data_IF_733028048436
#
_entry.id   IF_733028048436
#
_cell.length_a   1.000
_cell.length_b   1.000
_cell.length_c   1.000
_cell.angle_alpha   90.00
_cell.angle_beta   90.00
_cell.angle_gamma   90.00
#
_symmetry.space_group_name_H-M   'P 1'
#
loop_
_entity.id
_entity.type
_entity.pdbx_description
1 polymer ?
#
# COMPACT_ATOMS: atom_id res chain seq x y z
N UNK A 1 -51.43 3.62 44.19
CA UNK A 1 -51.21 2.41 45.61
C UNK A 1 -49.83 2.11 45.27
N UNK A 2 -49.27 2.28 45.90
CA UNK A 2 -48.72 1.79 47.47
C UNK A 2 -48.46 0.41 47.07
N UNK A 3 -47.55 -0.24 47.33
CA UNK A 3 -46.47 -0.32 48.36
C UNK A 3 -44.98 -0.99 48.35
N UNK A 4 -43.96 -0.75 48.86
CA UNK A 4 -42.95 -0.93 49.15
C UNK A 4 -42.79 -2.11 50.00
N UNK A 5 -41.39 -2.83 50.23
CA UNK A 5 -41.32 -3.67 51.17
C UNK A 5 -39.83 -4.15 51.13
N UNK A 6 -39.11 -3.48 52.41
CA UNK A 6 -37.58 -4.03 52.80
C UNK A 6 -37.68 -4.84 53.63
N UNK A 7 -36.20 -4.82 54.18
CA UNK A 7 -35.92 -6.21 55.09
C UNK A 7 -34.47 -7.00 54.95
N UNK A 8 -33.42 -6.68 55.58
CA UNK A 8 -32.81 -6.63 56.86
C UNK A 8 -32.45 -8.05 57.38
N UNK A 9 -32.01 -8.89 57.83
CA UNK A 9 -29.76 -8.36 58.39
C UNK A 9 -29.34 -9.29 58.88
N UNK A 10 -28.31 -9.80 59.22
CA UNK A 10 -27.09 -10.58 59.36
C UNK A 10 -27.35 -11.38 61.16
N UNK A 11 -26.12 -12.07 61.74
CA UNK A 11 -25.06 -12.38 61.62
C UNK A 11 -24.11 -13.52 61.80
N UNK A 12 -22.84 -13.80 61.25
CA UNK A 12 -21.95 -14.29 62.11
C UNK A 12 -21.80 -15.20 62.96
N UNK A 13 -20.58 -15.53 62.96
CA UNK A 13 -19.42 -16.67 63.64
C UNK A 13 -18.11 -17.07 63.35
N UNK A 14 -17.38 -16.73 63.51
CA UNK A 14 -15.72 -16.83 63.90
C UNK A 14 -15.21 -18.32 64.74
N UNK A 15 -14.60 -19.24 64.10
CA UNK A 15 -13.17 -19.93 64.62
C UNK A 15 -11.85 -19.75 64.49
N UNK A 16 -10.98 -19.59 65.02
CA UNK A 16 -9.37 -20.00 65.04
C UNK A 16 -9.78 -21.41 64.67
N UNK A 17 -8.54 -22.54 64.19
CA UNK A 17 -7.05 -21.83 63.96
C UNK A 17 -5.90 -22.64 64.19
N UNK A 18 -5.14 -23.50 63.38
CA UNK A 18 -4.18 -24.38 64.14
C UNK A 18 -3.13 -23.95 63.01
N UNK A 19 -1.87 -23.79 62.96
CA UNK A 19 -0.65 -23.56 61.86
C UNK A 19 0.35 -25.18 61.96
N UNK A 20 0.50 -26.08 61.81
CA UNK A 20 1.22 -26.66 61.29
C UNK A 20 1.64 -27.46 59.94
N UNK A 21 2.23 -27.50 58.85
CA UNK A 21 2.66 -28.24 57.80
C UNK A 21 2.75 -27.03 57.05
N UNK A 22 3.93 -26.42 56.90
CA UNK A 22 4.61 -25.59 56.26
C UNK A 22 6.61 -26.16 55.84
N UNK A 23 7.32 -27.38 55.46
CA UNK A 23 8.27 -27.73 55.05
C UNK A 23 8.71 -28.26 54.36
N UNK A 24 7.50 -28.89 53.32
CA UNK A 24 7.79 -30.06 52.56
C UNK A 24 7.78 -29.76 50.82
N UNK A 25 7.58 -28.34 50.90
CA UNK A 25 7.46 -27.36 49.15
C UNK A 25 8.67 -26.82 48.56
N UNK A 26 9.75 -26.96 49.24
CA UNK A 26 10.57 -26.09 48.79
C UNK A 26 11.78 -27.08 48.37
N UNK A 27 11.74 -28.16 48.20
CA UNK A 27 13.03 -28.89 47.71
C UNK A 27 12.74 -28.99 46.40
N UNK A 28 11.25 -28.91 45.40
CA UNK A 28 11.24 -30.26 44.35
C UNK A 28 11.40 -28.51 43.46
N UNK A 29 11.03 -27.30 44.03
CA UNK A 29 10.84 -26.10 42.78
C UNK A 29 13.18 -25.62 42.69
N UNK A 30 13.65 -26.23 43.43
CA UNK A 30 14.84 -26.04 43.07
C UNK A 30 15.93 -26.22 41.99
N UNK A 31 15.20 -27.51 41.61
CA UNK A 31 15.50 -28.44 40.94
C UNK A 31 15.10 -28.31 39.63
N UNK A 32 13.88 -27.62 39.01
CA UNK A 32 13.47 -27.23 38.08
C UNK A 32 14.02 -26.15 37.35
N UNK A 33 14.51 -25.41 38.69
CA UNK A 33 15.31 -24.08 38.10
C UNK A 33 16.71 -24.19 37.32
N UNK A 34 17.36 -25.34 38.01
CA UNK A 34 18.64 -25.68 37.60
C UNK A 34 18.46 -26.09 36.29
N UNK A 35 17.37 -27.27 35.89
CA UNK A 35 17.51 -27.67 34.10
C UNK A 35 16.36 -26.54 33.66
N UNK A 36 15.81 -25.60 33.76
CA UNK A 36 15.46 -24.18 32.96
C UNK A 36 16.71 -23.51 32.43
N UNK A 37 17.37 -23.60 33.75
CA UNK A 37 18.36 -22.51 33.00
C UNK A 37 19.43 -23.08 32.35
N UNK A 38 19.57 -24.24 32.25
CA UNK A 38 20.86 -24.91 31.00
C UNK A 38 20.15 -24.71 30.17
N UNK A 39 18.70 -25.26 29.88
CA UNK A 39 18.47 -25.72 28.53
C UNK A 39 18.30 -24.08 27.84
N UNK A 40 18.41 -22.65 28.49
CA UNK A 40 18.25 -21.30 28.15
C UNK A 40 19.81 -21.03 27.49
N UNK A 41 20.87 -21.37 28.53
CA UNK A 41 22.01 -20.88 27.72
C UNK A 41 22.71 -21.72 27.09
N UNK A 42 22.33 -22.65 26.22
CA UNK A 42 22.56 -23.66 25.14
C UNK A 42 21.60 -23.05 24.09
N UNK A 43 20.39 -22.63 23.93
CA UNK A 43 19.84 -22.12 23.19
C UNK A 43 20.37 -21.21 22.38
N UNK A 44 20.41 -19.85 23.49
CA UNK A 44 21.22 -18.40 23.74
C UNK A 44 22.11 -18.16 22.45
N UNK A 45 23.00 -19.97 22.70
CA UNK A 45 24.43 -19.76 22.03
C UNK A 45 24.27 -20.31 20.30
N UNK A 46 23.10 -21.36 20.22
CA UNK A 46 22.91 -21.52 18.70
C UNK A 46 22.31 -20.38 18.05
N UNK A 47 21.15 -19.73 18.89
CA UNK A 47 20.79 -18.68 18.09
C UNK A 47 21.62 -17.67 18.04
N UNK A 48 22.40 -17.08 18.64
CA UNK A 48 23.74 -16.28 18.39
C UNK A 48 24.38 -16.39 17.04
N UNK A 49 25.03 -18.32 17.33
CA UNK A 49 25.55 -18.67 15.57
C UNK A 49 24.72 -18.15 14.95
N UNK A 50 23.67 -18.95 14.48
CA UNK A 50 22.57 -18.53 13.48
C UNK A 50 22.33 -17.17 13.03
N UNK A 51 22.77 -16.42 13.97
CA UNK A 51 22.52 -14.85 13.81
C UNK A 51 23.64 -14.50 12.92
N UNK A 52 24.96 -14.81 12.70
CA UNK A 52 26.41 -14.17 12.01
C UNK A 52 26.75 -14.91 10.88
N UNK A 53 26.22 -15.97 10.52
CA UNK A 53 26.45 -16.40 9.23
C UNK A 53 24.88 -16.48 8.06
N UNK A 54 24.27 -15.50 7.93
CA UNK A 54 24.61 -14.76 6.25
C UNK A 54 23.92 -13.26 6.46
N UNK A 55 24.78 -12.53 6.82
CA UNK A 55 24.94 -10.99 5.88
C UNK A 55 26.13 -10.99 4.74
N UNK A 56 25.39 -11.95 3.99
CA UNK A 56 25.59 -12.10 2.65
C UNK A 56 25.01 -10.67 2.27
N UNK A 57 26.18 -10.00 1.87
CA UNK A 57 25.88 -8.28 1.11
C UNK A 57 24.74 -8.59 -0.18
N UNK A 58 23.11 -8.30 -0.22
CA UNK A 58 22.40 -8.40 -0.99
C UNK A 58 22.78 -7.59 -1.98
N UNK A 59 23.25 -8.28 -3.31
CA UNK A 59 23.63 -7.59 -4.76
C UNK A 59 22.19 -6.59 -4.79
N UNK A 60 23.31 -5.66 -5.63
CA UNK A 60 22.54 -4.58 -6.33
C UNK A 60 21.06 -4.56 -6.78
N UNK A 61 20.29 -3.72 -6.69
CA UNK A 61 18.91 -3.26 -6.96
C UNK A 61 18.70 -3.79 -8.05
N UNK A 62 17.83 -4.81 -8.11
CA UNK A 62 16.94 -5.30 -9.02
C UNK A 62 17.49 -5.06 -10.69
N UNK A 63 18.45 -4.89 -11.57
CA UNK A 63 18.46 -4.96 -12.95
C UNK A 63 17.50 -5.05 -13.67
N UNK A 64 16.26 -3.81 -13.00
CA UNK A 64 14.98 -3.78 -14.20
C UNK A 64 15.32 -3.85 -15.37
N UNK A 65 14.42 -3.99 -16.38
CA UNK A 65 14.85 -3.77 -17.69
C UNK A 65 15.21 -2.46 -18.45
N UNK A 66 16.71 -2.45 -19.08
CA UNK A 66 18.02 -1.16 -18.81
C UNK A 66 16.67 -0.06 -19.90
N UNK A 67 16.64 1.38 -18.88
CA UNK A 67 16.29 2.69 -19.63
C UNK A 67 15.03 2.39 -19.31
N UNK A 68 14.28 1.58 -18.53
CA UNK A 68 13.00 1.79 -18.03
C UNK A 68 12.57 2.99 -16.17
N UNK A 69 11.77 3.96 -16.22
CA UNK A 69 11.90 4.61 -15.49
C UNK A 69 11.53 4.19 -13.66
N UNK A 70 12.22 3.91 -12.69
CA UNK A 70 11.12 3.53 -11.45
C UNK A 70 10.39 4.35 -10.94
N UNK A 71 9.40 3.95 -10.48
CA UNK A 71 8.66 4.51 -9.90
C UNK A 71 7.52 3.73 -8.31
N UNK A 72 7.66 4.79 -7.92
CA UNK A 72 6.97 3.95 -6.09
C UNK A 72 5.56 4.95 -5.46
N UNK A 73 4.97 4.39 -5.85
CA UNK A 73 3.40 5.10 -4.65
C UNK A 73 3.72 4.65 -3.19
N UNK A 74 3.11 5.45 -2.59
CA UNK A 74 2.98 5.27 -0.82
C UNK A 74 1.97 6.01 -0.46
N UNK A 75 2.06 5.18 0.78
CA UNK A 75 0.61 6.18 1.87
C UNK A 75 0.90 5.73 3.15
N UNK A 76 2.01 6.26 3.41
CA UNK A 76 2.79 5.96 5.08
C UNK A 76 3.89 6.89 4.23
N UNK A 77 4.25 7.53 5.73
CA UNK A 77 5.23 8.55 6.23
C UNK A 77 6.71 7.22 5.97
N UNK A 78 6.20 6.31 6.63
CA UNK A 78 7.85 4.87 6.53
C UNK A 78 8.03 4.66 5.43
N UNK A 79 6.99 4.63 4.38
CA UNK A 79 7.01 4.10 3.54
C UNK A 79 7.86 5.04 2.23
N UNK A 80 7.65 6.33 2.56
CA UNK A 80 8.04 7.75 1.76
C UNK A 80 9.47 7.37 2.20
N UNK A 81 10.15 7.78 3.34
CA UNK A 81 11.88 7.21 3.83
C UNK A 81 12.57 6.27 3.06
N UNK A 82 11.67 4.76 2.75
CA UNK A 82 12.00 3.33 2.43
C UNK A 82 12.27 3.65 0.99
N UNK A 83 11.41 4.66 0.07
CA UNK A 83 11.46 5.28 -1.32
C UNK A 83 12.30 5.64 -1.29
N UNK A 84 12.80 6.60 -0.68
CA UNK A 84 13.58 7.55 -0.87
C UNK A 84 15.14 7.14 -0.79
N UNK A 85 15.58 5.90 0.33
CA UNK A 85 16.32 5.52 0.51
C UNK A 85 17.44 4.60 -0.38
N UNK A 86 16.01 4.48 -1.63
CA UNK A 86 16.70 3.14 -2.83
C UNK A 86 16.96 4.75 -4.52
N UNK A 87 18.33 4.52 -4.20
CA UNK A 87 18.68 5.48 -5.41
C UNK A 87 18.25 5.65 -6.74
N UNK A 88 17.84 4.55 -7.45
CA UNK A 88 17.16 3.89 -8.51
C UNK A 88 15.46 4.85 -8.29
N UNK A 89 14.86 4.94 -7.44
CA UNK A 89 13.58 5.58 -7.36
C UNK A 89 13.49 6.92 -8.48
N UNK A 90 13.17 7.26 -9.09
CA UNK A 90 13.05 8.63 -10.04
C UNK A 90 11.87 9.29 -9.76
N UNK A 91 10.54 8.74 -10.03
CA UNK A 91 9.50 9.37 -9.19
C UNK A 91 8.85 8.54 -8.07
N UNK A 92 8.07 9.38 -6.90
CA UNK A 92 7.69 9.27 -5.94
C UNK A 92 5.88 9.47 -6.09
N UNK A 93 4.96 8.81 -5.98
CA UNK A 93 3.90 9.39 -6.08
C UNK A 93 3.71 9.53 -4.31
N UNK A 94 2.76 10.30 -3.64
CA UNK A 94 2.16 10.71 -2.81
C UNK A 94 0.46 10.24 -2.67
N UNK A 95 -0.24 9.00 -2.00
CA UNK A 95 -1.06 8.92 -2.23
C UNK A 95 -2.38 10.12 -0.95
N UNK A 96 -2.65 10.96 -1.85
CA UNK A 96 -3.43 11.96 -1.06
C UNK A 96 -4.31 11.86 -0.42
N UNK A 97 -5.30 10.45 -0.71
CA UNK A 97 -6.05 10.30 0.83
C UNK A 97 -5.26 9.42 1.57
N UNK A 98 -4.36 9.26 1.90
CA UNK A 98 -3.84 8.82 3.10
C UNK A 98 -2.77 9.95 3.61
N UNK A 99 -2.25 10.76 3.22
CA UNK A 99 -2.01 12.44 3.93
C UNK A 99 -3.07 13.46 4.13
N UNK A 100 -3.06 14.06 5.02
CA UNK A 100 -3.25 15.05 5.40
C UNK A 100 -2.63 16.45 4.33
N UNK A 101 -4.19 17.43 3.94
CA UNK A 101 -3.30 18.58 3.27
C UNK A 101 -2.82 19.68 3.65
N UNK A 102 -2.42 19.66 4.76
CA UNK A 102 -1.14 20.26 5.51
C UNK A 102 0.20 19.59 5.27
N UNK A 103 0.04 17.85 5.10
CA UNK A 103 1.65 17.56 5.39
C UNK A 103 1.77 17.26 3.92
N UNK A 104 1.00 17.23 2.61
CA UNK A 104 1.06 17.30 1.50
C UNK A 104 2.21 18.22 0.88
N UNK A 105 2.56 19.32 1.44
CA UNK A 105 3.63 20.41 0.83
C UNK A 105 4.54 20.42 1.20
N UNK A 106 5.15 20.02 2.38
CA UNK A 106 6.40 19.44 2.72
C UNK A 106 6.73 18.27 2.51
N UNK A 107 5.77 17.14 2.61
CA UNK A 107 6.37 15.81 1.75
C UNK A 107 6.77 15.82 0.07
N UNK A 108 6.37 16.81 -0.35
CA UNK A 108 6.44 16.95 -2.19
C UNK A 108 7.80 17.77 -1.86
N UNK A 109 7.94 18.80 -1.01
CA UNK A 109 9.60 19.35 -0.84
C UNK A 109 10.37 18.46 -0.75
N UNK A 110 10.40 17.47 -0.09
CA UNK A 110 11.40 16.66 0.81
C UNK A 110 11.58 15.75 0.03
N UNK A 111 10.54 15.04 -1.27
CA UNK A 111 11.16 14.59 -2.50
C UNK A 111 11.71 14.78 -3.51
N UNK A 112 11.71 16.26 -3.56
CA UNK A 112 12.73 17.52 -4.28
C UNK A 112 13.80 17.72 -4.02
N UNK A 113 13.93 17.65 -2.79
CA UNK A 113 15.35 18.15 -2.14
C UNK A 113 16.28 16.57 -2.21
N UNK A 114 15.68 15.52 -1.71
CA UNK A 114 16.24 14.17 -2.51
C UNK A 114 16.27 14.18 -3.70
N UNK A 115 16.52 14.82 -4.37
CA UNK A 115 16.40 15.22 -6.26
C UNK A 115 15.28 14.36 -7.07
N UNK A 116 14.47 14.00 -6.85
CA UNK A 116 13.33 13.10 -7.41
C UNK A 116 12.06 13.78 -7.45
N UNK A 117 11.39 13.23 -8.77
CA UNK A 117 10.13 13.60 -9.25
C UNK A 117 9.06 13.58 -8.29
N UNK A 118 8.42 14.87 -7.61
CA UNK A 118 7.06 14.17 -6.67
C UNK A 118 5.28 14.33 -7.45
N UNK A 119 5.31 12.85 -7.48
CA UNK A 119 3.93 12.99 -8.08
C UNK A 119 2.60 13.00 -6.85
N UNK A 120 1.60 12.79 -7.41
CA UNK A 120 0.11 12.82 -6.37
C UNK A 120 -0.67 11.91 -7.56
N UNK A 121 -1.07 11.07 -6.37
CA UNK A 121 -1.82 9.73 -6.81
C UNK A 121 -3.17 10.02 -6.32
N UNK A 122 -3.91 10.23 -7.30
CA UNK A 122 -5.53 10.77 -6.76
C UNK A 122 -6.16 9.83 -6.04
N UNK A 123 -7.69 9.54 -4.81
CA UNK A 123 -8.62 8.79 -4.65
C UNK A 123 -8.76 8.17 -5.85
N UNK A 124 -9.49 6.62 -5.70
CA UNK A 124 -10.08 6.19 -6.25
C UNK A 124 -11.93 6.38 -6.57
N UNK A 125 -12.20 6.68 -5.58
CA UNK A 125 -13.91 7.56 -6.04
C UNK A 125 -13.77 9.36 -5.48
N UNK A 126 -14.33 9.82 -6.13
CA UNK A 126 -14.36 11.18 -6.27
C UNK A 126 -15.51 11.55 -5.62
N UNK A 127 -15.71 12.13 -3.89
CA UNK A 127 -16.48 12.71 -3.36
C UNK A 127 -16.96 13.44 -3.63
N UNK A 128 -18.47 14.46 -3.51
CA UNK A 128 -18.15 15.94 -3.93
C UNK A 128 -19.17 16.40 -2.21
N UNK A 129 -19.40 15.58 -1.22
CA UNK A 129 -19.85 15.51 0.06
C UNK A 129 -18.87 15.56 1.31
N UNK A 130 -17.74 15.33 0.50
CA UNK A 130 -16.54 14.99 1.73
C UNK A 130 -15.08 15.33 1.63
N UNK A 131 -14.57 15.83 2.66
CA UNK A 131 -12.99 16.52 1.99
C UNK A 131 -13.15 17.39 0.69
N UNK A 132 -11.74 17.93 0.36
CA UNK A 132 -11.26 18.78 -0.75
C UNK A 132 -11.53 18.17 -2.09
N UNK A 133 -12.30 18.19 -2.81
CA UNK A 133 -11.90 17.81 -4.27
C UNK A 133 -10.83 17.74 -5.00
N UNK A 134 -10.79 16.67 -5.69
CA UNK A 134 -9.46 16.70 -6.11
C UNK A 134 -8.85 18.01 -7.59
N UNK A 135 -9.79 18.78 -7.66
CA UNK A 135 -9.83 20.05 -8.51
C UNK A 135 -8.98 21.27 -7.27
N UNK A 136 -9.80 21.35 -6.31
CA UNK A 136 -9.41 22.31 -5.42
C UNK A 136 -8.02 21.71 -5.08
N UNK A 137 -7.57 20.64 -4.12
CA UNK A 137 -6.51 20.11 -3.93
C UNK A 137 -5.20 20.37 -4.71
N UNK A 138 -5.59 20.14 -6.38
CA UNK A 138 -4.29 20.54 -7.30
C UNK A 138 -4.21 22.30 -7.26
N UNK A 139 -4.97 22.63 -7.37
CA UNK A 139 -4.81 24.21 -7.48
C UNK A 139 -4.21 24.65 -6.44
N UNK A 140 -4.35 24.00 -5.29
CA UNK A 140 -3.49 24.26 -3.65
C UNK A 140 -1.75 24.21 -3.53
N UNK A 141 -1.68 22.65 -4.86
CA UNK A 141 -0.05 22.60 -4.59
C UNK A 141 0.95 22.73 -5.98
N UNK A 142 -0.30 23.80 -7.16
CA UNK A 142 0.47 24.08 -8.06
C UNK A 142 1.56 25.20 -7.76
N UNK A 143 0.96 26.27 -7.17
CA UNK A 143 1.61 27.41 -6.90
C UNK A 143 3.33 27.39 -6.29
N UNK A 144 3.75 26.32 -5.67
CA UNK A 144 5.45 25.75 -5.26
C UNK A 144 5.93 24.98 -6.81
N UNK A 145 5.32 24.93 -7.70
CA UNK A 145 5.90 24.18 -8.63
C UNK A 145 6.53 22.81 -8.14
N UNK A 146 6.24 22.28 -6.80
CA UNK A 146 7.06 21.14 -6.31
C UNK A 146 6.30 19.70 -7.14
N UNK A 147 4.88 19.98 -7.41
CA UNK A 147 4.16 18.45 -8.28
C UNK A 147 4.67 18.48 -9.70
N UNK A 148 4.98 17.12 -9.76
CA UNK A 148 5.71 17.02 -11.78
C UNK A 148 4.32 16.41 -12.13
N UNK A 149 4.02 15.17 -11.46
CA UNK A 149 2.92 14.15 -12.03
C UNK A 149 1.62 13.92 -11.06
N UNK A 150 0.60 13.31 -12.25
CA UNK A 150 -0.59 13.17 -11.52
C UNK A 150 -1.25 11.92 -12.32
N UNK A 151 -1.29 11.05 -10.73
CA UNK A 151 -1.97 9.76 -11.43
C UNK A 151 -3.11 9.73 -10.92
N UNK A 152 -4.19 9.68 -12.41
CA UNK A 152 -5.18 9.70 -12.37
C UNK A 152 -5.91 8.33 -12.01
N UNK A 153 -6.89 7.95 -11.21
CA UNK A 153 -7.47 6.66 -10.96
C UNK A 153 -8.95 6.08 -10.80
N UNK A 154 -9.61 7.45 -11.27
CA UNK A 154 -11.06 7.40 -11.71
C UNK A 154 -11.18 7.94 -13.00
N UNK A 155 -12.13 7.84 -13.92
CA UNK A 155 -13.02 8.22 -15.00
C UNK A 155 -13.46 10.11 -14.32
N UNK A 156 -13.80 10.27 -13.64
CA UNK A 156 -14.51 11.35 -13.19
C UNK A 156 -13.19 12.52 -12.80
N UNK A 157 -12.35 12.23 -12.73
CA UNK A 157 -10.85 13.01 -12.43
C UNK A 157 -10.47 13.08 -14.07
N UNK A 158 -10.80 12.81 -14.98
CA UNK A 158 -10.24 12.90 -16.10
C UNK A 158 -10.92 13.93 -16.40
N UNK A 159 -12.09 14.52 -16.32
CA UNK A 159 -12.49 16.28 -16.59
C UNK A 159 -11.84 17.39 -16.18
N UNK A 160 -10.67 16.91 -15.43
CA UNK A 160 -10.02 17.87 -14.56
C UNK A 160 -9.09 18.75 -15.65
N UNK A 161 -8.25 17.83 -16.37
CA UNK A 161 -7.31 18.38 -17.26
C UNK A 161 -7.66 19.12 -18.33
N UNK A 162 -9.31 19.78 -18.57
CA UNK A 162 -10.17 20.02 -19.31
C UNK A 162 -10.40 21.54 -19.06
N UNK A 163 -10.71 21.67 -17.80
CA UNK A 163 -11.25 22.77 -17.29
C UNK A 163 -10.35 23.70 -17.55
N UNK A 164 -11.02 24.72 -18.03
CA UNK A 164 -10.29 25.88 -18.96
C UNK A 164 -9.28 26.36 -17.82
N UNK A 165 -10.16 26.55 -16.69
CA UNK A 165 -9.01 26.87 -15.67
C UNK A 165 -8.33 26.74 -14.76
N UNK A 166 -7.64 24.88 -14.94
CA UNK A 166 -6.83 24.21 -14.53
C UNK A 166 -5.62 23.64 -15.73
N UNK A 167 -6.33 23.31 -17.14
CA UNK A 167 -5.58 23.00 -18.14
C UNK A 167 -4.38 24.00 -18.66
N UNK A 168 -3.95 24.95 -18.08
CA UNK A 168 -2.81 25.84 -18.41
C UNK A 168 -1.82 25.55 -17.16
N UNK A 169 -2.48 25.00 -16.29
CA UNK A 169 -1.25 24.58 -14.96
C UNK A 169 -1.15 23.53 -14.43
N UNK A 170 -1.83 22.60 -15.11
CA UNK A 170 -1.80 20.96 -15.52
C UNK A 170 -0.69 20.30 -16.67
N UNK A 171 -0.61 21.32 -17.54
CA UNK A 171 -0.59 21.10 -18.81
C UNK A 171 1.17 20.88 -18.57
N UNK A 172 2.03 21.67 -17.95
CA UNK A 172 3.25 20.94 -17.08
C UNK A 172 3.54 19.92 -16.80
N UNK A 173 2.78 19.33 -15.92
CA UNK A 173 2.91 18.23 -14.96
C UNK A 173 2.45 16.67 -16.05
N UNK A 174 2.83 15.61 -15.95
CA UNK A 174 3.21 14.39 -16.59
C UNK A 174 1.47 13.59 -16.06
N UNK A 175 0.24 14.11 -16.66
CA UNK A 175 -1.04 13.26 -16.72
C UNK A 175 -0.35 11.40 -16.94
N UNK A 176 -0.52 11.10 -15.71
CA UNK A 176 -0.52 9.56 -15.80
C UNK A 176 -2.05 8.72 -15.73
N UNK A 177 -2.81 8.12 -16.62
CA UNK A 177 -3.73 7.74 -16.21
C UNK A 177 -3.75 5.99 -15.79
N UNK A 178 -4.22 5.58 -14.61
CA UNK A 178 -3.85 4.51 -14.15
C UNK A 178 -4.74 3.13 -15.08
N UNK A 179 -4.27 2.24 -14.49
CA UNK A 179 -5.28 1.06 -15.04
C UNK A 179 -6.61 1.10 -15.07
N UNK A 180 -7.14 1.73 -14.20
CA UNK A 180 -8.16 1.93 -13.31
C UNK A 180 -9.39 2.66 -14.68
N UNK A 181 -8.92 3.10 -15.04
CA UNK A 181 -9.90 3.82 -16.55
C UNK A 181 -9.69 3.10 -17.52
N UNK A 182 -9.72 2.12 -17.92
CA UNK A 182 -9.71 0.93 -18.53
C UNK A 182 -9.78 1.63 -20.21
N UNK A 183 -8.22 2.08 -20.38
CA UNK A 183 -7.48 1.99 -21.81
C UNK A 183 -7.41 1.49 -22.04
N UNK A 184 -8.11 -0.40 -22.67
CA UNK A 184 -7.68 -1.58 -22.93
C UNK A 184 -8.01 -1.88 -24.30
N UNK A 185 -7.36 -0.97 -25.00
CA UNK A 185 -7.50 -0.80 -26.89
C UNK A 185 -7.10 0.39 -27.21
N UNK A 186 -6.79 0.35 -28.36
CA UNK A 186 -6.24 1.71 -29.41
C UNK A 186 -7.49 3.14 -29.28
N UNK A 187 -8.90 2.66 -29.40
CA UNK A 187 -9.75 3.71 -29.52
C UNK A 187 -9.73 4.17 -27.79
N UNK A 188 -9.97 3.51 -26.81
CA UNK A 188 -9.97 3.68 -25.55
C UNK A 188 -8.71 4.90 -25.32
N UNK A 189 -7.84 4.04 -25.84
CA UNK A 189 -6.12 5.11 -25.45
C UNK A 189 -6.19 6.79 -26.13
N UNK A 190 -7.10 6.27 -27.63
CA UNK A 190 -6.85 7.77 -28.25
C UNK A 190 -7.92 8.69 -27.81
N UNK A 191 -9.15 8.06 -26.89
CA UNK A 191 -9.94 9.38 -26.13
C UNK A 191 -8.90 9.71 -24.77
N UNK A 192 -8.13 8.88 -24.19
CA UNK A 192 -7.50 8.99 -23.44
C UNK A 192 -6.45 10.31 -23.57
N UNK A 193 -5.67 10.01 -24.55
CA UNK A 193 -4.47 10.99 -25.07
C UNK A 193 -5.42 12.52 -25.43
N UNK A 194 -6.76 12.52 -26.25
CA UNK A 194 -7.29 13.69 -26.37
C UNK A 194 -7.53 14.41 -25.30
N UNK A 195 -7.57 13.62 -23.92
CA UNK A 195 -7.68 13.42 -22.57
C UNK A 195 -6.75 13.97 -22.05
N UNK A 196 -5.62 14.57 -22.33
CA UNK A 196 -4.30 14.71 -22.31
C UNK A 196 -3.50 13.76 -21.41
N UNK A 197 -3.93 12.75 -21.56
CA UNK A 197 -3.16 11.32 -21.17
C UNK A 197 -1.48 11.59 -21.49
N UNK A 198 -0.31 11.71 -20.88
CA UNK A 198 1.33 11.71 -21.38
C UNK A 198 1.29 9.99 -21.23
N UNK A 199 1.43 9.54 -20.51
CA UNK A 199 1.28 8.04 -19.69
C UNK A 199 0.15 7.29 -19.31
N UNK A 200 0.17 6.03 -19.69
CA UNK A 200 -0.99 5.02 -19.61
C UNK A 200 -0.46 4.09 -19.05
N UNK A 201 -1.18 3.37 -17.90
CA UNK A 201 -0.66 2.46 -17.25
C UNK A 201 -1.51 1.10 -18.04
N UNK A 202 -0.48 -0.13 -18.24
CA UNK A 202 -0.77 -1.15 -18.07
C UNK A 202 -1.86 -1.55 -17.85
N UNK A 203 -2.57 -2.21 -18.13
CA UNK A 203 -4.20 -3.03 -18.30
C UNK A 203 -3.59 -4.52 -17.66
N UNK A 204 -4.29 -4.65 -16.25
CA UNK A 204 -3.68 -5.82 -14.98
C UNK A 204 -4.87 -7.09 -15.57
N UNK A 205 -5.49 -6.83 -16.40
CA UNK A 205 -6.59 -8.06 -16.87
C UNK A 205 -6.05 -8.53 -18.33
N UNK A 206 -5.24 -7.84 -18.94
CA UNK A 206 -4.71 -8.53 -20.07
C UNK A 206 -4.07 -9.50 -19.81
N UNK A 207 -3.35 -10.02 -20.91
CA UNK A 207 -2.24 -11.56 -20.92
C UNK A 207 -1.40 -10.87 -21.42
N UNK A 208 0.07 -11.31 -21.15
CA UNK A 208 1.30 -11.04 -22.09
C UNK A 208 1.35 -10.94 -23.61
N UNK A 209 1.08 -11.57 -24.45
CA UNK A 209 0.52 -11.30 -25.38
C UNK A 209 -0.28 -10.39 -25.94
N UNK A 210 -1.50 -9.84 -25.58
CA UNK A 210 -2.44 -8.97 -25.37
C UNK A 210 -1.62 -7.86 -24.86
N UNK A 211 -0.82 -7.53 -23.83
CA UNK A 211 -0.38 -6.30 -23.59
C UNK A 211 0.50 -5.82 -24.31
N UNK A 212 1.90 -6.41 -24.86
CA UNK A 212 2.47 -6.96 -26.16
C UNK A 212 2.03 -5.95 -27.12
N UNK A 213 0.57 -6.47 -27.66
CA UNK A 213 -0.07 -5.85 -29.05
C UNK A 213 -0.51 -4.16 -28.29
N UNK A 214 -1.22 -4.35 -27.21
CA UNK A 214 -1.48 -3.36 -26.40
C UNK A 214 0.04 -2.00 -26.69
N UNK A 215 0.77 -2.55 -26.22
CA UNK A 215 1.98 -1.83 -26.21
C UNK A 215 2.50 -0.95 -27.63
N UNK A 216 2.49 -2.21 -28.80
CA UNK A 216 2.05 -1.40 -30.26
C UNK A 216 1.40 -0.24 -30.12
N UNK A 217 0.06 -0.31 -30.28
CA UNK A 217 -1.15 0.44 -30.30
C UNK A 217 -0.75 1.76 -29.39
N UNK A 218 0.41 1.80 -28.03
CA UNK A 218 0.51 3.03 -27.59
C UNK A 218 1.26 3.89 -28.35
N UNK A 219 2.41 3.01 -28.77
CA UNK A 219 3.65 3.60 -29.74
C UNK A 219 2.89 4.33 -30.71
N UNK A 220 1.92 3.64 -31.69
CA UNK A 220 1.55 4.39 -32.47
C UNK A 220 0.53 5.68 -32.53
N UNK A 221 0.22 5.87 -30.88
CA UNK A 221 -0.66 7.00 -30.25
C UNK A 221 0.60 7.88 -30.02
N UNK A 222 1.43 7.58 -29.64
CA UNK A 222 2.94 8.10 -29.11
C UNK A 222 2.84 8.59 -27.43
N UNK A 223 1.97 7.55 -26.82
CA UNK A 223 2.10 7.24 -25.37
C UNK A 223 3.40 6.43 -24.62
N UNK A 224 3.56 7.41 -23.45
CA UNK A 224 4.45 6.51 -22.59
C UNK A 224 3.81 5.49 -22.27
N UNK A 225 4.23 4.85 -21.79
CA UNK A 225 3.73 2.91 -20.62
C UNK A 225 4.00 3.37 -19.42
N UNK A 226 3.30 2.84 -17.91
CA UNK A 226 3.78 2.56 -16.85
C UNK A 226 3.14 0.91 -16.72
N UNK A 227 4.25 0.38 -16.18
CA UNK A 227 3.64 -1.15 -15.52
C UNK A 227 4.04 -1.70 -14.29
N UNK A 228 2.72 -1.39 -13.94
CA UNK A 228 3.04 -2.16 -12.30
C UNK A 228 3.83 -3.44 -12.25
N UNK A 229 4.32 -3.42 -11.56
CA UNK A 229 5.33 -4.82 -10.88
C UNK A 229 4.93 -4.93 -9.70
N UNK A 230 4.26 -4.68 -8.53
CA UNK A 230 3.99 -4.85 -7.92
C UNK A 230 3.02 -3.99 -6.51
N UNK A 231 2.34 -4.43 -6.08
CA UNK A 231 1.11 -3.81 -5.06
C UNK A 231 0.11 -4.96 -4.64
N UNK A 232 -0.61 -4.33 -4.04
CA UNK A 232 -2.28 -5.01 -3.27
C UNK A 232 -2.99 -4.28 -4.84
N UNK A 233 -3.41 -5.39 -5.01
CA UNK A 233 -4.92 -5.23 -6.29
C UNK A 233 -5.62 -5.17 -5.39
N UNK A 234 -6.67 -4.14 -5.84
CA UNK A 234 -7.97 -4.32 -4.59
C UNK A 234 -9.05 -5.45 -5.35
N UNK A 235 -9.66 -6.01 -4.80
CA UNK A 235 -10.97 -6.45 -5.09
C UNK A 235 -11.73 -5.73 -4.75
N UNK A 236 -11.82 -4.90 -4.34
CA UNK A 236 -13.20 -4.11 -3.90
C UNK A 236 -13.04 -2.72 -3.43
N UNK A 237 -13.92 -1.51 -3.93
CA UNK A 237 -13.96 -0.20 -3.48
C UNK A 237 -15.38 0.48 -3.05
N UNK A 238 -15.14 0.78 -1.64
CA UNK A 238 -16.65 1.11 -1.22
C UNK A 238 -16.62 2.09 -0.83
N UNK A 239 -17.58 3.30 -0.82
CA UNK A 239 -17.75 4.17 -0.12
C UNK A 239 -18.77 3.97 1.65
N UNK A 240 -18.89 2.39 1.48
CA UNK A 240 -19.73 2.02 2.54
C UNK A 240 -18.32 1.73 3.81
N UNK A 241 -18.53 2.76 4.32
CA UNK A 241 -17.20 2.59 5.48
C UNK A 241 -17.48 1.49 6.65
N UNK A 242 -16.69 0.09 6.42
CA UNK A 242 -16.54 -1.07 6.91
C UNK A 242 -16.37 -1.05 8.30
N UNK A 243 -15.76 -0.28 8.55
CA UNK A 243 -15.45 -0.12 10.42
C UNK A 243 -16.71 0.17 10.61
N UNK A 244 -17.30 1.31 10.29
CA UNK A 244 -19.06 1.88 11.02
C UNK A 244 -19.72 0.74 11.16
N UNK A 245 -19.64 0.27 9.87
CA UNK A 245 -20.79 -0.99 9.84
C UNK A 245 -20.13 -1.83 10.74
N UNK A 246 -19.41 -2.61 11.17
CA UNK A 246 -18.79 -3.14 11.92
C UNK A 246 -18.66 -3.12 13.18
N UNK A 247 -18.75 -1.74 13.69
CA UNK A 247 -18.78 -1.37 14.90
C UNK A 247 -19.09 0.37 14.85
N UNK A 248 -18.35 1.18 15.45
CA UNK A 248 -17.96 2.82 15.51
C UNK A 248 -17.37 3.16 14.05
N UNK A 249 -17.58 4.38 14.04
CA UNK A 249 -16.51 5.45 13.36
C UNK A 249 -15.81 5.78 14.11
N UNK A 250 -14.56 5.43 13.80
CA UNK A 250 -13.22 5.36 14.68
C UNK A 250 -12.10 5.98 14.23
N UNK A 251 -12.69 6.87 13.16
CA UNK A 251 -11.66 7.92 12.04
C UNK A 251 -10.08 7.91 12.82
N UNK A 252 -9.10 7.46 11.66
CA UNK A 252 -7.76 7.64 11.90
C UNK A 252 -7.30 6.21 12.22
N UNK A 253 -7.77 4.87 12.19
CA UNK A 253 -7.52 4.09 12.07
C UNK A 253 -7.17 3.58 10.32
N UNK A 254 -6.18 3.70 9.95
CA UNK A 254 -6.28 3.28 7.98
C UNK A 254 -6.13 1.82 7.96
N UNK A 255 -5.47 1.09 8.81
CA UNK A 255 -5.25 -0.22 7.93
C UNK A 255 -6.54 -0.92 8.77
N UNK A 256 -6.88 -1.99 8.50
CA UNK A 256 -7.62 -3.21 9.07
C UNK A 256 -7.25 -4.29 8.26
N UNK A 257 -7.99 -5.96 8.97
CA UNK A 257 -8.04 -6.80 8.14
C UNK A 257 -9.24 -7.61 8.24
N UNK A 258 -9.50 -8.13 6.93
CA UNK A 258 -10.97 -9.24 6.85
C UNK A 258 -10.41 -10.50 6.62
N UNK A 259 -11.10 -11.17 7.62
CA UNK A 259 -10.89 -12.89 7.24
C UNK A 259 -11.89 -13.45 6.56
N UNK A 260 -11.04 -14.37 5.69
CA UNK A 260 -11.92 -15.10 5.22
C UNK A 260 -12.32 -16.42 5.61
N UNK A 261 -13.78 -16.98 4.95
CA UNK A 261 -13.63 -18.66 5.22
C UNK A 261 -12.40 -19.39 5.11
N UNK A 262 -11.27 -19.14 4.38
CA UNK A 262 -9.93 -19.98 4.18
C UNK A 262 -9.26 -19.94 5.37
N UNK A 263 -9.16 -18.82 6.16
CA UNK A 263 -8.49 -18.11 7.02
C UNK A 263 -7.49 -17.24 6.81
N UNK A 264 -7.53 -16.87 5.73
CA UNK A 264 -6.33 -15.28 4.63
C UNK A 264 -7.34 -14.44 5.29
N UNK A 265 -6.26 -13.45 5.86
CA UNK A 265 -6.17 -11.97 5.77
C UNK A 265 -6.35 -11.18 4.68
N UNK A 266 -7.48 -10.63 4.50
CA UNK A 266 -7.39 -9.39 3.60
C UNK A 266 -6.71 -8.14 4.33
N UNK A 267 -6.02 -7.55 3.82
CA UNK A 267 -5.59 -6.00 3.92
C UNK A 267 -6.51 -5.01 3.78
N UNK A 268 -7.89 -3.79 4.60
CA UNK A 268 -8.39 -3.65 4.41
C UNK A 268 -7.96 -1.78 4.82
N UNK A 269 -7.74 -1.05 3.81
CA UNK A 269 -7.06 0.26 3.97
C UNK A 269 -8.20 1.31 4.13
N UNK A 270 -8.56 2.18 5.06
CA UNK A 270 -9.65 3.06 5.18
C UNK A 270 -8.99 4.25 4.97
N UNK A 271 -9.89 4.90 4.27
CA UNK A 271 -9.34 6.74 3.49
C UNK A 271 -10.30 7.41 4.32
N UNK A 272 -10.09 7.48 5.50
CA UNK A 272 -11.11 8.66 6.50
C UNK A 272 -11.62 9.91 6.09
N UNK A 273 -10.51 10.31 5.06
CA UNK A 273 -10.45 11.60 4.48
C UNK A 273 -11.82 11.80 3.34
N UNK A 274 -12.10 10.68 2.89
CA UNK A 274 -12.57 11.19 2.15
C UNK A 274 -14.14 9.82 2.18
N UNK A 275 -14.05 9.40 3.95
CA UNK A 275 -14.75 8.24 3.87
C UNK A 275 -15.06 6.94 2.97
N UNK A 276 -14.16 6.22 2.37
CA UNK A 276 -14.30 5.42 1.82
C UNK A 276 -13.50 4.09 2.11
N UNK A 277 -13.12 3.13 1.62
CA UNK A 277 -12.34 1.90 2.09
C UNK A 277 -11.85 1.31 0.73
N UNK A 278 -10.91 0.83 0.46
CA UNK A 278 -10.25 -0.38 -0.20
C UNK A 278 -9.95 -1.76 0.54
N UNK A 279 -10.75 -2.78 0.01
CA UNK A 279 -10.51 -3.72 0.17
C UNK A 279 -9.77 -4.30 -0.56
N UNK A 280 -8.23 -4.86 -0.04
CA UNK A 280 -7.19 -5.95 -1.37
C UNK A 280 -7.16 -7.60 -1.25
N UNK A 281 -6.62 -7.58 -1.69
CA UNK A 281 -6.24 -9.08 -2.38
C UNK A 281 -5.62 -9.82 -1.33
N UNK A 282 -5.37 -10.72 -0.60
CA UNK A 282 -4.65 -11.27 0.55
C UNK A 282 -3.32 -11.40 0.00
N UNK A 283 -2.79 -11.87 -0.96
CA UNK A 283 -1.82 -12.29 -2.00
C UNK A 283 -1.65 -10.77 -2.75
N UNK A 284 -0.67 -10.42 -2.31
CA UNK A 284 0.17 -9.09 -3.76
C UNK A 284 0.14 -9.49 -4.40
N UNK A 285 0.52 -8.44 -6.21
CA UNK A 285 0.88 -8.99 -7.35
C UNK A 285 2.05 -8.81 -7.23
N UNK A 286 2.91 -9.61 -8.10
CA UNK A 286 4.48 -9.43 -8.23
C UNK A 286 4.76 -10.08 -9.27
N UNK A 287 5.78 -8.89 -10.15
CA UNK A 287 6.16 -9.75 -11.75
C UNK A 287 7.54 -9.51 -11.80
N UNK A 288 8.09 -8.81 -10.85
CA UNK A 288 9.95 -7.56 -10.65
C UNK A 288 11.25 -9.22 -10.77
N UNK A 289 10.39 -10.56 -10.96
CA UNK A 289 12.13 -11.65 -11.42
C UNK A 289 11.36 -12.43 -12.75
N UNK A 290 10.24 -11.91 -13.61
CA UNK A 290 9.91 -12.22 -14.93
C UNK A 290 10.44 -11.15 -15.92
N UNK A 291 12.08 -11.23 -15.71
CA UNK A 291 12.52 -10.22 -16.39
C UNK A 291 12.69 -9.94 -18.26
N UNK A 292 12.62 -11.12 -18.56
CA UNK A 292 12.31 -11.90 -20.07
C UNK A 292 11.16 -11.23 -20.56
N UNK A 293 9.58 -11.43 -19.64
CA UNK A 293 8.78 -11.13 -20.06
C UNK A 293 8.40 -9.38 -19.87
N UNK A 294 9.18 -8.79 -18.63
CA UNK A 294 9.39 -7.05 -18.66
C UNK A 294 10.09 -6.55 -19.93
N UNK A 295 10.72 -7.40 -20.17
CA UNK A 295 11.38 -6.81 -21.36
C UNK A 295 11.05 -6.66 -22.63
N UNK A 296 10.19 -7.53 -22.85
CA UNK A 296 9.07 -8.15 -24.23
C UNK A 296 8.56 -6.20 -24.42
N UNK A 297 7.59 -6.16 -23.11
CA UNK A 297 7.08 -5.51 -22.74
C UNK A 297 7.45 -3.42 -23.28
N UNK A 298 8.75 -3.84 -23.04
CA UNK A 298 8.83 -2.34 -23.15
C UNK A 298 8.39 -1.35 -22.73
N UNK A 299 8.28 -1.14 -21.35
CA UNK A 299 7.23 -0.36 -20.19
C UNK A 299 8.62 0.33 -20.14
N UNK A 300 7.73 2.30 -20.61
CA UNK A 300 8.51 3.12 -20.07
C UNK A 300 9.25 3.60 -18.52
N UNK A 301 8.14 2.69 -18.29
CA UNK A 301 8.56 3.05 -16.42
C UNK A 301 7.91 1.80 -15.81
N UNK A 302 8.13 1.61 -14.51
CA UNK A 302 7.65 0.43 -13.89
C UNK A 302 7.23 1.52 -12.37
N UNK A 303 6.07 0.74 -12.22
CA UNK A 303 5.86 1.15 -11.01
C UNK A 303 5.44 -0.02 -9.83
N UNK A 304 6.01 0.69 -8.83
CA UNK A 304 5.24 -0.24 -7.41
C UNK A 304 4.68 0.14 -6.18
N UNK A 305 3.69 -0.14 -5.83
CA UNK A 305 2.45 0.24 -5.69
C UNK A 305 2.45 -0.52 -4.15
N UNK A 306 2.40 0.50 -2.98
CA UNK A 306 2.42 0.04 -1.51
C UNK A 306 1.70 0.68 -0.95
N UNK A 307 0.86 -0.08 -0.09
CA UNK A 307 -0.49 0.29 0.48
C UNK A 307 0.16 -0.20 2.35
N UNK A 308 0.02 -1.84 2.42
CA UNK A 308 -0.27 -2.64 3.69
C UNK A 308 1.36 -2.94 4.31
N UNK A 309 2.14 -2.55 3.57
CA UNK A 309 3.90 -2.98 3.64
C UNK A 309 4.34 -1.87 4.87
N UNK A 310 5.35 -2.71 6.00
CA UNK A 310 6.56 -2.06 6.52
C UNK A 310 7.71 -1.05 5.65
N UNK A 311 8.38 -0.50 6.31
CA UNK A 311 9.14 -0.14 5.68
C UNK A 311 10.31 -0.82 5.33
N UNK A 312 10.60 -2.16 6.46
CA UNK A 312 11.81 -2.83 5.87
C UNK A 312 10.82 -3.76 4.61
N UNK A 313 9.63 -3.99 4.29
CA UNK A 313 8.62 -4.89 3.56
C UNK A 313 9.59 -3.97 2.04
N UNK A 314 9.06 -2.74 2.02
CA UNK A 314 9.08 -1.67 0.85
C UNK A 314 10.73 -1.90 0.46
N UNK A 315 11.53 -1.89 1.45
CA UNK A 315 12.63 -1.52 1.03
C UNK A 315 13.41 -3.09 0.36
N UNK A 316 12.69 -3.97 1.22
CA UNK A 316 12.96 -5.14 0.38
C UNK A 316 12.78 -5.69 -0.65
N UNK A 317 11.12 -5.26 -1.28
CA UNK A 317 10.97 -5.51 -2.50
C UNK A 317 11.27 -4.83 -3.39
N UNK A 318 11.87 -3.22 -3.20
CA UNK A 318 12.20 -1.86 -4.04
C UNK A 318 14.17 -3.04 -4.66
N UNK A 319 14.51 -3.53 -3.65
CA UNK A 319 15.63 -3.90 -4.04
C UNK A 319 15.46 -5.25 -4.85
N UNK A 320 14.46 -5.95 -4.61
CA UNK A 320 13.89 -7.05 -5.63
C UNK A 320 13.25 -8.03 -4.52
N UNK A 321 13.24 -8.25 -3.37
CA UNK A 321 13.24 -9.65 -3.04
C UNK A 321 11.49 -10.13 -3.19
N UNK A 322 11.21 -11.07 -3.44
CA UNK A 322 9.30 -10.89 -4.08
C UNK A 322 8.95 -10.98 -2.73
N UNK A 323 7.51 -10.49 -2.56
CA UNK A 323 6.45 -10.33 -0.94
C UNK A 323 6.76 -11.99 -0.91
N UNK A 324 6.24 -12.50 0.44
CA UNK A 324 6.06 -14.05 1.03
C UNK A 324 5.39 -14.83 0.32
N UNK A 325 4.09 -13.69 -0.70
CA UNK A 325 3.22 -14.51 -0.70
C UNK A 325 2.81 -13.63 -2.06
N UNK A 326 2.01 -14.10 -3.06
CA UNK A 326 1.91 -13.45 -4.22
C UNK A 326 1.18 -13.85 -5.64
N UNK A 327 0.66 -13.41 -6.42
CA UNK A 327 -0.35 -13.64 -7.62
C UNK A 327 0.96 -12.99 -9.03
N UNK A 328 0.79 -13.66 -9.84
CA UNK A 328 0.96 -13.06 -11.43
C UNK A 328 -0.29 -12.30 -12.11
N UNK A 329 -1.01 -12.35 -11.27
CA UNK A 329 -2.72 -12.25 -12.49
C UNK A 329 -2.66 -12.52 -13.55
N UNK A 330 -3.03 -12.33 -14.34
CA UNK A 330 -3.47 -12.61 -15.90
C UNK A 330 -2.04 -12.76 -17.08
N UNK A 331 -0.71 -11.97 -16.12
CA UNK A 331 0.46 -12.37 -16.92
C UNK A 331 0.74 -13.51 -17.63
N UNK A 332 1.07 -14.90 -16.43
CA UNK A 332 0.82 -15.59 -17.09
C UNK A 332 -0.18 -17.11 -16.72
N UNK A 333 -0.90 -16.96 -16.02
CA UNK A 333 -2.27 -17.43 -15.91
C UNK A 333 -2.94 -17.59 -17.78
N UNK A 334 -3.12 -18.77 -18.11
CA UNK A 334 -3.50 -19.34 -19.32
C UNK A 334 -5.27 -19.38 -18.75
N UNK A 335 -6.13 -19.06 -19.94
CA UNK A 335 -7.21 -19.49 -19.58
C UNK A 335 -7.12 -21.07 -19.28
N UNK A 336 -7.26 -21.26 -17.88
CA UNK A 336 -8.26 -22.97 -17.17
C UNK A 336 -9.26 -23.03 -18.30
#
# INVERSE_FOLDING_TARGET
>A
MRRDGEGRGKPGREKRGDRSRNRDRDRDKDRDKDQSKRSLKGRSREEGKRKKEERRALPAAVAFPPGAELRVSVTSYSQLLAALSVESAELIYLDEASFSDSELPGLLRRIREHGRRAGLRLRRIERTDRGRSSRELLESLLPEGLLQAVLYRSMEQLSLPFEESLKRDLNPLEQVFDYTVYAWNREAASVMRSLGAKRLTYPIELKLPELMRWKEEMDGLSLRTELLVYGHLPMMVSANCLQKTACQCRRGAPLRFLKDRTGREMPVRMYCKYCYNEIYNPDSFWCGDLKEELSKLRADSLRFDFSAESAEDCEAILRGRPPLRYTRGRLRSGVE
#
